data_IF_721920715535
#
_entry.id   IF_721920715535
#
_cell.length_a   1.000
_cell.length_b   1.000
_cell.length_c   1.000
_cell.angle_alpha   90.00
_cell.angle_beta   90.00
_cell.angle_gamma   90.00
#
_symmetry.space_group_name_H-M   'P 1'
#
loop_
_entity.id
_entity.type
_entity.pdbx_description
1 polymer ?
#
# COMPACT_ATOMS: atom_id res chain seq x y z
N UNK A 1 11.05 -51.88 -8.38
CA UNK A 1 12.46 -51.74 -8.77
C UNK A 1 12.51 -50.51 -9.36
N UNK A 2 12.59 -49.37 -8.98
CA UNK A 2 14.06 -48.23 -9.20
C UNK A 2 15.15 -47.59 -8.58
N UNK A 3 15.57 -47.87 -9.29
CA UNK A 3 16.92 -47.67 -8.82
C UNK A 3 17.38 -46.25 -8.71
N UNK A 4 16.93 -45.87 -7.56
CA UNK A 4 17.64 -44.19 -7.13
C UNK A 4 19.01 -44.75 -6.97
N UNK A 5 19.25 -44.58 -7.98
CA UNK A 5 20.77 -44.45 -7.68
C UNK A 5 21.33 -43.08 -6.66
N UNK A 6 21.71 -43.78 -5.18
CA UNK A 6 21.77 -42.54 -4.25
C UNK A 6 23.27 -41.60 -5.49
N UNK A 7 22.86 -40.43 -5.54
CA UNK A 7 23.95 -39.82 -6.33
C UNK A 7 24.89 -38.92 -5.20
N UNK A 8 25.68 -39.91 -5.15
CA UNK A 8 26.76 -39.75 -4.25
C UNK A 8 27.44 -38.33 -4.55
N UNK A 9 26.69 -37.45 -3.53
CA UNK A 9 26.77 -35.92 -3.48
C UNK A 9 28.55 -36.01 -3.42
N UNK A 10 28.92 -34.99 -4.06
CA UNK A 10 30.47 -34.55 -3.97
C UNK A 10 30.42 -33.79 -2.90
N UNK A 11 30.61 -34.12 -1.49
CA UNK A 11 30.70 -33.25 -0.87
C UNK A 11 31.81 -33.43 -0.24
N UNK A 12 32.78 -31.74 -0.07
CA UNK A 12 33.48 -31.45 -0.22
C UNK A 12 34.34 -32.32 1.60
N UNK A 13 35.48 -33.12 1.51
CA UNK A 13 35.83 -33.56 2.46
C UNK A 13 36.48 -32.07 3.33
N UNK A 14 36.38 -32.61 4.63
CA UNK A 14 36.53 -31.41 5.54
C UNK A 14 36.71 -32.11 7.07
N UNK A 15 37.49 -31.32 7.72
CA UNK A 15 37.63 -31.78 9.43
C UNK A 15 37.01 -31.09 10.16
N UNK A 16 36.21 -31.93 10.58
CA UNK A 16 34.58 -31.22 11.07
C UNK A 16 35.56 -30.24 12.78
N UNK A 17 34.80 -29.11 13.55
CA UNK A 17 35.08 -28.50 14.13
C UNK A 17 34.93 -29.37 15.86
N UNK A 18 36.41 -29.31 16.00
CA UNK A 18 36.45 -30.12 17.58
C UNK A 18 35.43 -29.38 18.40
N UNK A 19 34.71 -30.53 18.89
CA UNK A 19 33.79 -29.60 20.33
C UNK A 19 33.47 -30.84 21.09
N UNK A 20 33.34 -30.16 22.39
CA UNK A 20 33.08 -31.62 23.51
C UNK A 20 32.13 -32.20 23.18
N UNK A 21 32.19 -33.72 23.43
CA UNK A 21 31.18 -34.43 23.04
C UNK A 21 29.89 -34.76 23.94
N UNK A 22 28.64 -34.47 23.14
CA UNK A 22 27.58 -34.53 23.78
C UNK A 22 26.92 -35.79 22.64
N UNK A 23 25.72 -36.58 23.17
CA UNK A 23 25.16 -37.38 23.02
C UNK A 23 24.10 -36.52 21.82
N UNK A 24 23.45 -35.88 22.12
CA UNK A 24 22.46 -34.75 21.39
C UNK A 24 23.27 -33.57 20.13
N UNK A 25 25.08 -33.08 20.59
CA UNK A 25 25.15 -32.18 20.35
C UNK A 25 26.15 -32.44 18.86
N UNK A 26 26.51 -31.73 18.20
CA UNK A 26 27.43 -31.37 16.92
C UNK A 26 28.85 -31.83 16.69
N UNK A 27 28.24 -33.37 16.73
CA UNK A 27 29.28 -34.78 16.60
C UNK A 27 29.60 -34.12 15.04
N UNK A 28 30.45 -34.84 14.78
CA UNK A 28 31.34 -34.82 13.67
C UNK A 28 30.38 -35.14 12.47
N UNK A 29 29.94 -36.61 12.59
CA UNK A 29 29.27 -36.91 11.78
C UNK A 29 27.61 -35.92 11.59
N UNK A 30 27.13 -35.62 12.36
CA UNK A 30 25.71 -34.35 12.21
C UNK A 30 26.61 -33.54 11.46
N UNK A 31 27.89 -32.73 11.58
CA UNK A 31 28.76 -31.85 10.89
C UNK A 31 28.85 -32.29 9.22
N UNK A 32 28.90 -33.29 9.10
CA UNK A 32 28.76 -34.09 7.78
C UNK A 32 27.76 -34.25 6.78
N UNK A 33 26.86 -34.97 7.93
CA UNK A 33 25.30 -34.95 7.58
C UNK A 33 24.58 -33.24 7.12
N UNK A 34 25.32 -32.55 7.62
CA UNK A 34 24.73 -30.55 7.68
C UNK A 34 25.16 -30.64 6.33
N UNK A 35 26.41 -30.47 6.31
CA UNK A 35 26.80 -30.42 4.93
C UNK A 35 26.48 -30.99 3.67
N UNK A 36 26.72 -32.30 3.54
CA UNK A 36 25.45 -33.02 2.41
C UNK A 36 24.19 -32.16 2.38
N UNK A 37 23.49 -32.16 3.44
CA UNK A 37 21.80 -31.43 3.54
C UNK A 37 21.78 -30.33 2.79
N UNK A 38 22.95 -29.56 3.35
CA UNK A 38 22.81 -28.03 2.79
C UNK A 38 23.48 -28.01 1.37
N UNK A 39 24.07 -28.67 0.91
CA UNK A 39 24.21 -29.12 -0.53
C UNK A 39 23.18 -29.22 -1.34
N UNK A 40 22.08 -30.39 -1.18
CA UNK A 40 20.81 -30.50 -1.70
C UNK A 40 20.04 -29.50 -1.41
N UNK A 41 19.80 -28.23 -0.49
CA UNK A 41 19.06 -28.14 0.18
C UNK A 41 18.85 -26.37 -0.52
N UNK A 42 20.30 -26.29 0.03
CA UNK A 42 20.38 -24.72 -0.24
C UNK A 42 20.07 -23.60 1.05
N UNK A 43 19.61 -24.39 2.08
CA UNK A 43 19.06 -23.60 3.02
C UNK A 43 19.78 -24.49 4.44
N UNK A 44 19.75 -23.45 5.09
CA UNK A 44 20.57 -23.42 6.37
C UNK A 44 19.41 -24.01 7.22
N UNK A 45 18.32 -23.77 7.68
CA UNK A 45 17.24 -23.91 7.88
C UNK A 45 16.81 -25.56 7.97
N UNK A 46 16.73 -25.89 6.89
CA UNK A 46 15.95 -27.40 6.33
C UNK A 46 17.12 -28.41 6.46
N UNK A 47 18.10 -27.73 6.33
CA UNK A 47 19.31 -28.71 6.65
C UNK A 47 19.77 -29.00 8.07
N UNK A 48 19.53 -27.58 9.24
CA UNK A 48 19.77 -27.92 10.32
C UNK A 48 18.66 -29.39 10.89
N UNK A 49 17.41 -28.71 10.38
CA UNK A 49 15.92 -29.51 10.54
C UNK A 49 16.26 -30.76 10.06
N UNK A 50 16.78 -31.43 8.95
CA UNK A 50 17.23 -32.83 8.46
C UNK A 50 18.18 -33.02 9.07
N UNK A 51 19.18 -32.79 10.03
CA UNK A 51 20.04 -33.25 11.06
C UNK A 51 19.60 -33.43 12.38
N UNK A 52 18.05 -33.14 12.68
CA UNK A 52 17.88 -32.51 13.48
C UNK A 52 18.60 -31.76 14.76
N UNK A 53 18.90 -30.94 14.41
CA UNK A 53 19.71 -29.71 15.53
C UNK A 53 19.10 -28.03 15.33
N UNK A 54 19.19 -27.35 16.19
CA UNK A 54 18.74 -26.01 15.42
C UNK A 54 19.81 -25.13 14.79
N UNK A 55 19.63 -24.44 14.12
CA UNK A 55 20.15 -24.05 12.79
C UNK A 55 21.10 -22.54 13.69
N UNK A 56 21.02 -22.21 14.51
CA UNK A 56 21.64 -21.18 15.53
C UNK A 56 23.42 -22.18 16.15
N UNK A 57 22.94 -23.43 16.49
CA UNK A 57 24.13 -24.28 16.52
C UNK A 57 24.77 -24.23 15.20
N UNK A 58 24.28 -24.01 14.48
CA UNK A 58 25.41 -24.58 12.59
C UNK A 58 26.25 -23.49 12.54
N UNK A 59 25.50 -22.17 12.82
CA UNK A 59 25.77 -20.67 12.58
C UNK A 59 27.34 -20.52 13.86
N UNK A 60 27.00 -20.94 14.98
CA UNK A 60 28.04 -21.29 16.05
C UNK A 60 29.02 -22.63 15.64
N UNK A 61 28.77 -23.06 15.29
CA UNK A 61 30.13 -24.15 14.71
C UNK A 61 30.95 -23.09 14.10
N UNK A 62 30.31 -22.19 12.89
CA UNK A 62 30.67 -21.45 11.82
C UNK A 62 31.72 -20.36 12.21
N UNK A 63 31.81 -19.39 13.38
CA UNK A 63 32.85 -19.13 14.37
C UNK A 63 33.51 -19.43 15.28
N UNK A 64 33.40 -20.73 15.11
CA UNK A 64 33.97 -21.41 16.41
C UNK A 64 35.86 -21.23 15.88
N UNK A 65 36.62 -21.35 16.61
CA UNK A 65 38.44 -21.33 16.45
C UNK A 65 38.47 -22.85 15.90
N UNK A 66 39.31 -23.18 14.97
CA UNK A 66 39.31 -24.24 13.53
C UNK A 66 38.38 -24.62 13.30
N UNK A 67 37.54 -23.77 12.78
CA UNK A 67 36.24 -24.08 11.90
C UNK A 67 36.82 -23.59 10.34
N UNK A 68 37.85 -23.69 10.17
CA UNK A 68 38.29 -22.71 8.48
C UNK A 68 37.90 -24.06 7.39
N UNK A 69 37.95 -25.17 7.87
CA UNK A 69 38.03 -26.28 6.71
C UNK A 69 36.07 -26.82 6.70
N UNK A 70 35.57 -26.22 7.74
CA UNK A 70 34.11 -26.22 7.98
C UNK A 70 33.44 -24.92 6.90
N UNK A 71 34.23 -23.89 6.96
CA UNK A 71 34.06 -22.44 6.50
C UNK A 71 33.67 -23.09 4.82
N UNK A 72 34.56 -23.67 4.88
CA UNK A 72 35.30 -23.78 3.22
C UNK A 72 34.14 -24.99 2.31
N UNK A 73 33.74 -25.92 3.47
CA UNK A 73 32.92 -27.04 3.03
C UNK A 73 31.48 -26.47 2.88
N UNK A 74 31.08 -25.10 3.99
CA UNK A 74 29.97 -25.15 4.22
C UNK A 74 29.66 -23.75 2.49
N UNK A 75 30.54 -23.25 2.23
CA UNK A 75 30.50 -22.55 1.44
C UNK A 75 30.42 -23.52 -0.44
N UNK A 76 30.97 -24.23 -0.89
CA UNK A 76 30.90 -25.34 -1.32
C UNK A 76 29.78 -25.70 -1.86
N UNK A 77 29.04 -26.09 -0.24
CA UNK A 77 27.84 -26.83 -0.47
C UNK A 77 26.54 -25.27 -0.70
N UNK A 78 26.48 -24.21 0.07
CA UNK A 78 26.12 -23.18 -0.48
C UNK A 78 25.93 -23.24 -1.92
N UNK A 79 26.80 -22.83 -3.05
CA UNK A 79 27.61 -23.05 -4.08
C UNK A 79 26.61 -23.89 -4.72
N UNK A 80 26.99 -25.30 -4.41
CA UNK A 80 25.84 -26.17 -5.19
C UNK A 80 24.23 -26.24 -4.99
N UNK A 81 24.17 -25.88 -3.98
CA UNK A 81 22.59 -25.53 -3.16
C UNK A 81 21.99 -24.44 -4.08
N UNK A 82 22.47 -23.29 -4.26
CA UNK A 82 22.44 -22.02 -5.58
C UNK A 82 22.33 -22.88 -6.80
N UNK A 83 23.13 -23.62 -7.43
CA UNK A 83 22.99 -23.90 -8.60
C UNK A 83 21.79 -24.77 -8.62
N UNK A 84 21.38 -25.41 -7.94
CA UNK A 84 20.14 -26.43 -7.38
C UNK A 84 18.78 -25.23 -7.85
N UNK A 85 18.79 -24.43 -7.17
CA UNK A 85 17.78 -23.22 -7.13
C UNK A 85 17.39 -23.02 -8.79
N UNK A 86 18.22 -22.20 -9.40
CA UNK A 86 18.40 -22.15 -10.68
C UNK A 86 17.74 -23.42 -11.77
N UNK A 87 17.29 -24.44 -11.53
CA UNK A 87 16.99 -25.63 -11.78
C UNK A 87 15.31 -25.59 -11.99
N UNK A 88 14.89 -25.24 -10.39
CA UNK A 88 14.20 -24.82 -10.08
C UNK A 88 13.30 -23.78 -10.51
N UNK A 89 14.27 -22.55 -10.51
CA UNK A 89 13.81 -21.54 -11.33
C UNK A 89 13.65 -21.53 -12.58
N UNK A 90 14.12 -22.31 -13.35
CA UNK A 90 13.59 -22.84 -14.83
C UNK A 90 12.29 -23.33 -15.16
N UNK A 91 12.09 -24.43 -13.75
CA UNK A 91 10.70 -24.88 -14.13
C UNK A 91 9.56 -24.30 -13.75
N UNK A 92 9.97 -23.65 -12.68
CA UNK A 92 8.81 -22.35 -12.01
C UNK A 92 8.22 -21.71 -13.53
N UNK A 93 9.46 -20.87 -14.15
CA UNK A 93 9.52 -20.24 -14.88
C UNK A 93 8.40 -20.62 -16.02
N UNK A 94 8.49 -22.12 -16.33
CA UNK A 94 7.96 -22.67 -17.33
C UNK A 94 6.39 -22.99 -17.30
N UNK A 95 6.80 -24.06 -15.86
CA UNK A 95 5.14 -24.57 -15.91
C UNK A 95 4.41 -23.83 -14.72
N UNK A 96 4.35 -22.92 -14.64
CA UNK A 96 4.20 -21.62 -13.57
C UNK A 96 4.00 -22.39 -12.35
N UNK A 97 3.55 -21.24 -11.22
CA UNK A 97 3.16 -22.08 -9.58
C UNK A 97 1.79 -22.29 -9.78
N UNK A 98 1.43 -23.26 -9.49
CA UNK A 98 -0.28 -23.83 -8.52
C UNK A 98 -0.70 -22.46 -7.71
N UNK A 99 -1.72 -21.98 -8.01
CA UNK A 99 -2.61 -21.38 -6.86
C UNK A 99 -3.86 -21.76 -6.67
N UNK A 100 -4.33 -22.26 -5.60
CA UNK A 100 -5.41 -22.95 -4.71
C UNK A 100 -6.75 -21.53 -5.28
N UNK A 101 -7.61 -21.98 -6.00
CA UNK A 101 -9.08 -21.25 -6.43
C UNK A 101 -9.71 -21.90 -5.10
N UNK A 102 -9.90 -21.16 -4.25
CA UNK A 102 -11.28 -21.32 -2.96
C UNK A 102 -12.78 -20.67 -3.39
N UNK A 103 -13.70 -21.19 -3.14
CA UNK A 103 -15.13 -20.93 -3.11
C UNK A 103 -15.40 -21.38 -1.72
N UNK A 104 -16.27 -20.03 -0.81
CA UNK A 104 -16.98 -20.71 0.19
C UNK A 104 -16.44 -21.57 0.75
N UNK A 105 -14.81 -21.49 1.29
CA UNK A 105 -13.50 -22.31 2.06
C UNK A 105 -13.57 -23.40 1.81
N UNK A 106 -13.89 -23.71 0.25
CA UNK A 106 -13.66 -25.44 -0.19
C UNK A 106 -12.62 -25.14 -1.83
N UNK A 107 -11.62 -25.69 -1.80
CA UNK A 107 -10.45 -25.60 -3.23
C UNK A 107 -11.48 -26.38 -4.06
N UNK A 108 -12.07 -24.98 -5.01
CA UNK A 108 -12.64 -25.70 -6.33
C UNK A 108 -11.88 -25.35 -7.27
N UNK A 109 -10.76 -25.39 -7.30
CA UNK A 109 -9.85 -25.42 -8.79
C UNK A 109 -8.25 -24.60 -8.27
N UNK A 110 -7.32 -24.85 -9.24
CA UNK A 110 -5.99 -24.47 -9.57
C UNK A 110 -5.78 -23.41 -10.98
N UNK A 111 -5.27 -22.39 -10.47
CA UNK A 111 -5.00 -21.31 -11.76
C UNK A 111 -3.21 -21.58 -11.54
N UNK A 112 -2.55 -21.59 -12.43
CA UNK A 112 -1.42 -21.19 -12.70
C UNK A 112 -0.78 -19.78 -12.55
N UNK A 113 0.10 -19.37 -11.83
CA UNK A 113 0.42 -17.73 -11.96
C UNK A 113 2.24 -17.85 -12.43
N UNK A 114 2.27 -17.55 -13.42
CA UNK A 114 3.33 -16.98 -13.71
C UNK A 114 4.38 -15.56 -13.68
N UNK A 115 5.48 -15.71 -13.32
CA UNK A 115 6.02 -15.02 -12.87
C UNK A 115 7.08 -14.60 -13.61
N UNK A 116 6.78 -13.13 -14.29
CA UNK A 116 7.35 -12.66 -15.70
C UNK A 116 8.57 -12.00 -15.60
N UNK A 117 9.21 -11.63 -13.97
CA UNK A 117 10.51 -11.18 -13.43
C UNK A 117 11.72 -12.61 -13.12
N UNK A 118 10.75 -13.77 -12.84
CA UNK A 118 11.57 -14.59 -13.05
C UNK A 118 12.22 -15.18 -13.95
N UNK A 119 11.57 -15.20 -15.15
CA UNK A 119 11.27 -15.55 -16.62
C UNK A 119 12.86 -14.34 -17.70
N UNK A 120 12.77 -13.49 -16.92
CA UNK A 120 12.95 -12.04 -17.07
C UNK A 120 14.65 -12.50 -16.13
N UNK A 121 15.00 -12.82 -15.29
CA UNK A 121 16.27 -12.95 -14.43
C UNK A 121 16.67 -14.21 -14.87
N UNK A 122 16.32 -15.57 -14.95
CA UNK A 122 16.65 -16.34 -16.08
C UNK A 122 17.33 -16.03 -17.61
N UNK A 123 16.68 -15.06 -18.24
CA UNK A 123 17.33 -14.59 -19.38
C UNK A 123 18.62 -14.14 -19.11
N UNK A 124 18.64 -13.26 -18.82
CA UNK A 124 19.73 -12.40 -18.40
C UNK A 124 21.01 -13.44 -17.48
N UNK A 125 20.92 -13.93 -17.06
CA UNK A 125 21.74 -15.43 -16.47
C UNK A 125 22.64 -16.36 -17.33
N UNK A 126 21.40 -16.79 -18.19
CA UNK A 126 21.99 -17.99 -19.04
C UNK A 126 22.23 -17.23 -20.93
N UNK A 127 21.96 -15.83 -20.75
CA UNK A 127 21.70 -15.25 -22.49
C UNK A 127 22.16 -13.75 -21.93
N UNK A 128 23.54 -13.59 -21.41
CA UNK A 128 23.90 -12.28 -20.75
C UNK A 128 24.38 -11.45 -22.17
N UNK A 129 24.76 -11.88 -22.87
CA UNK A 129 25.39 -11.10 -24.56
C UNK A 129 23.95 -10.77 -25.02
N UNK A 130 22.59 -10.96 -24.48
CA UNK A 130 21.73 -10.71 -25.53
C UNK A 130 20.58 -9.92 -24.40
N UNK A 131 20.69 -10.24 -23.13
CA UNK A 131 19.94 -9.52 -22.22
C UNK A 131 20.28 -9.26 -20.91
N UNK A 132 21.92 -9.65 -20.47
CA UNK A 132 22.79 -8.91 -19.07
C UNK A 132 22.87 -7.84 -19.29
N UNK A 133 23.46 -7.21 -17.85
CA UNK A 133 23.87 -5.78 -17.61
C UNK A 133 24.89 -5.12 -18.21
N UNK A 134 25.77 -6.38 -18.81
CA UNK A 134 27.10 -5.81 -19.73
C UNK A 134 26.56 -5.48 -21.32
N UNK A 135 24.91 -6.01 -21.54
CA UNK A 135 24.45 -5.54 -22.70
C UNK A 135 24.04 -4.23 -23.03
N UNK A 136 23.25 -3.69 -21.68
CA UNK A 136 22.56 -2.96 -21.77
C UNK A 136 23.01 -2.00 -20.65
N UNK A 137 24.61 -0.69 -20.60
CA UNK A 137 24.54 0.07 -19.43
C UNK A 137 23.41 1.39 -19.19
N UNK A 138 23.04 0.94 -17.79
CA UNK A 138 22.03 1.93 -17.58
C UNK A 138 22.51 3.80 -18.07
N UNK A 139 21.41 4.03 -18.72
CA UNK A 139 21.66 5.66 -19.69
C UNK A 139 22.39 5.05 -21.22
N UNK A 140 21.66 5.71 -22.07
CA UNK A 140 22.36 5.95 -23.57
C UNK A 140 23.50 7.18 -23.28
N UNK A 141 24.69 6.47 -22.92
CA UNK A 141 25.68 7.23 -23.44
C UNK A 141 27.08 6.45 -23.69
N UNK A 142 27.26 5.99 -24.83
CA UNK A 142 27.97 5.65 -25.43
C UNK A 142 28.81 6.70 -26.37
N UNK A 143 29.79 8.06 -26.06
CA UNK A 143 30.07 8.67 -26.81
C UNK A 143 30.09 8.26 -28.57
N UNK A 144 30.02 7.21 -29.28
CA UNK A 144 30.04 7.13 -30.70
C UNK A 144 28.81 6.98 -31.25
N UNK A 145 27.83 6.22 -29.90
CA UNK A 145 26.27 6.03 -30.42
C UNK A 145 25.46 7.23 -30.30
N UNK A 146 26.08 7.95 -28.97
CA UNK A 146 25.56 9.74 -29.22
C UNK A 146 26.03 10.10 -30.53
N UNK A 147 27.30 9.92 -30.61
CA UNK A 147 27.66 10.92 -32.19
C UNK A 147 26.85 10.27 -33.21
N UNK A 148 26.74 8.90 -33.37
CA UNK A 148 26.19 8.24 -34.42
C UNK A 148 24.60 8.43 -34.47
N UNK A 149 23.61 8.63 -33.31
CA UNK A 149 22.21 8.53 -33.17
C UNK A 149 21.86 10.24 -33.69
N UNK A 150 22.61 10.95 -33.67
CA UNK A 150 22.89 12.52 -33.26
C UNK A 150 22.77 12.49 -34.90
N UNK A 151 23.72 12.11 -35.52
CA UNK A 151 23.58 11.62 -37.18
C UNK A 151 22.71 11.10 -37.41
N UNK A 152 22.22 9.98 -37.35
CA UNK A 152 20.82 9.11 -37.84
C UNK A 152 19.94 9.58 -37.42
N UNK A 153 19.05 10.23 -37.84
CA UNK A 153 17.83 10.36 -37.66
C UNK A 153 17.12 9.36 -37.00
N UNK A 154 17.30 8.56 -36.34
CA UNK A 154 16.34 7.50 -36.18
C UNK A 154 14.93 6.72 -36.25
N UNK A 155 13.96 7.02 -36.95
CA UNK A 155 12.34 7.17 -36.91
C UNK A 155 11.72 6.74 -35.83
N UNK A 156 12.19 5.34 -35.13
CA UNK A 156 11.81 4.62 -33.97
C UNK A 156 11.88 5.58 -32.50
N UNK A 157 13.54 5.83 -32.36
CA UNK A 157 14.04 6.78 -31.60
C UNK A 157 13.35 7.94 -31.58
N UNK A 158 12.93 8.87 -32.85
CA UNK A 158 12.19 10.32 -32.99
C UNK A 158 10.90 9.59 -32.53
N UNK A 159 10.10 8.84 -32.89
CA UNK A 159 8.40 9.02 -32.67
C UNK A 159 8.33 7.76 -31.59
N UNK A 160 9.23 7.64 -30.27
CA UNK A 160 9.56 7.20 -29.04
C UNK A 160 9.26 8.51 -28.22
N UNK A 161 10.35 9.42 -28.63
CA UNK A 161 10.93 10.85 -27.88
C UNK A 161 9.25 11.89 -28.44
N UNK A 162 9.04 11.85 -29.76
CA UNK A 162 7.80 12.66 -29.88
C UNK A 162 6.92 12.51 -29.15
N UNK A 163 6.53 11.10 -29.04
CA UNK A 163 5.25 10.31 -28.02
C UNK A 163 5.59 10.68 -26.77
N UNK A 164 6.47 10.73 -26.31
CA UNK A 164 6.95 10.99 -24.68
C UNK A 164 6.96 12.48 -24.24
N UNK A 165 7.31 13.24 -25.28
CA UNK A 165 6.97 14.91 -25.58
C UNK A 165 5.67 15.20 -25.60
N UNK A 166 4.85 14.73 -26.49
CA UNK A 166 3.30 14.43 -26.73
C UNK A 166 2.39 13.96 -25.92
N UNK A 167 3.25 13.99 -25.03
CA UNK A 167 2.49 12.76 -23.77
C UNK A 167 2.54 13.56 -22.17
N UNK A 168 3.90 14.13 -22.34
CA UNK A 168 4.43 15.06 -21.62
C UNK A 168 3.87 16.97 -21.52
N UNK A 169 3.93 17.02 -22.97
CA UNK A 169 3.22 18.68 -22.85
C UNK A 169 1.87 18.42 -23.18
N UNK A 170 1.61 18.86 -22.50
CA UNK A 170 -0.64 19.27 -22.36
C UNK A 170 -0.43 20.61 -23.99
N UNK A 171 -1.35 20.15 -24.69
CA UNK A 171 -0.76 21.11 -26.10
C UNK A 171 -2.36 22.21 -25.36
N UNK A 172 -1.75 23.30 -26.00
CA UNK A 172 -2.14 24.80 -25.87
C UNK A 172 -3.95 24.68 -25.12
N UNK A 173 -4.29 23.84 -26.20
CA UNK A 173 -5.63 23.48 -25.58
C UNK A 173 -6.27 22.72 -24.80
N UNK A 174 -5.21 21.36 -24.41
CA UNK A 174 -5.75 20.51 -23.31
C UNK A 174 -5.28 21.64 -21.91
N UNK A 175 -4.70 22.31 -21.96
CA UNK A 175 -4.43 23.52 -20.80
C UNK A 175 -5.55 24.14 -20.35
N UNK A 176 -5.60 24.50 -21.73
CA UNK A 176 -7.15 26.00 -21.48
C UNK A 176 -8.50 25.10 -21.46
N UNK A 177 -8.49 23.91 -21.71
CA UNK A 177 -9.78 22.58 -21.11
C UNK A 177 -9.88 22.29 -19.81
N UNK A 178 -8.33 21.96 -19.50
CA UNK A 178 -8.64 22.13 -17.77
C UNK A 178 -8.29 23.17 -17.08
N UNK A 179 -8.03 24.13 -17.33
CA UNK A 179 -8.51 25.86 -16.39
C UNK A 179 -9.85 25.59 -16.98
N UNK A 180 -10.45 25.65 -17.78
CA UNK A 180 -12.02 25.99 -18.10
C UNK A 180 -12.51 25.26 -17.23
N UNK A 181 -12.14 23.51 -17.04
CA UNK A 181 -13.06 22.88 -16.17
C UNK A 181 -12.66 23.27 -14.53
N UNK A 182 -11.45 23.19 -14.42
CA UNK A 182 -11.50 23.71 -12.85
C UNK A 182 -12.25 25.41 -12.44
N UNK A 183 -12.55 26.35 -13.73
CA UNK A 183 -13.04 27.19 -13.54
C UNK A 183 -14.26 26.95 -13.41
N UNK A 184 -14.81 25.83 -13.74
CA UNK A 184 -16.46 25.57 -13.56
C UNK A 184 -16.68 24.18 -12.44
N UNK A 185 -15.93 23.97 -12.11
CA UNK A 185 -15.83 23.09 -10.78
C UNK A 185 -15.95 24.17 -9.46
N UNK A 186 -15.09 24.78 -9.65
CA UNK A 186 -15.16 26.14 -8.51
C UNK A 186 -15.87 27.15 -8.48
N UNK A 187 -16.81 26.99 -9.89
CA UNK A 187 -18.16 28.15 -9.85
C UNK A 187 -19.36 26.91 -9.28
N UNK A 188 -19.40 25.60 -9.43
CA UNK A 188 -20.22 25.18 -9.05
C UNK A 188 -20.28 25.04 -7.41
N UNK A 189 -18.58 24.54 -6.93
CA UNK A 189 -18.15 24.74 -5.95
C UNK A 189 -18.68 25.82 -4.49
N UNK A 190 -18.81 27.17 -5.00
CA UNK A 190 -19.75 28.09 -4.61
C UNK A 190 -20.64 28.43 -4.62
N UNK A 191 -21.76 28.09 -5.61
CA UNK A 191 -22.94 27.88 -5.98
C UNK A 191 -23.22 26.69 -4.54
N UNK A 192 -22.85 25.24 -4.68
CA UNK A 192 -23.14 24.68 -3.63
C UNK A 192 -23.16 24.94 -2.07
N UNK A 193 -22.08 25.89 -1.97
CA UNK A 193 -21.49 26.80 -0.65
C UNK A 193 -22.71 27.51 -0.22
N UNK A 194 -22.81 28.28 -0.95
CA UNK A 194 -24.41 29.24 -1.00
C UNK A 194 -25.64 28.61 -0.80
N UNK A 195 -26.01 27.13 -1.53
CA UNK A 195 -27.12 26.02 -1.32
C UNK A 195 -26.96 25.38 0.00
N UNK A 196 -25.68 24.79 0.27
CA UNK A 196 -26.02 23.94 2.12
C UNK A 196 -26.26 24.89 2.93
N UNK A 197 -25.33 26.16 2.96
CA UNK A 197 -26.05 28.01 3.56
C UNK A 197 -27.70 27.77 3.81
N UNK A 198 -28.56 28.06 2.71
CA UNK A 198 -29.76 28.77 2.40
C UNK A 198 -30.20 27.55 3.48
N UNK A 199 -29.78 26.02 3.19
CA UNK A 199 -30.50 25.03 3.79
C UNK A 199 -30.84 24.81 4.57
N UNK A 200 -29.05 25.15 5.60
CA UNK A 200 -29.14 25.05 7.03
C UNK A 200 -30.04 26.28 7.65
N UNK A 201 -30.18 27.73 7.23
CA UNK A 201 -30.68 28.79 7.50
C UNK A 201 -31.74 28.75 7.57
N UNK A 202 -32.90 27.77 6.53
CA UNK A 202 -33.86 27.46 6.25
C UNK A 202 -34.50 26.28 7.10
N UNK A 203 -33.61 25.76 8.19
CA UNK A 203 -33.88 24.38 8.34
C UNK A 203 -34.52 23.48 7.97
N UNK A 204 -33.77 23.59 6.72
CA UNK A 204 -33.96 21.66 5.60
C UNK A 204 -32.96 21.12 5.76
N UNK A 205 -32.72 20.68 6.78
CA UNK A 205 -30.72 19.94 7.35
C UNK A 205 -31.09 19.26 6.78
N UNK A 206 -31.68 17.82 5.57
CA UNK A 206 -31.52 16.48 4.65
C UNK A 206 -31.32 17.61 3.12
N UNK A 207 -31.41 18.55 3.02
CA UNK A 207 -30.73 19.16 1.68
C UNK A 207 -29.40 19.63 1.89
N UNK A 208 -29.18 20.02 2.95
CA UNK A 208 -27.86 20.88 3.13
C UNK A 208 -26.88 20.11 3.45
N UNK A 209 -27.21 18.35 4.45
CA UNK A 209 -26.25 17.36 4.25
C UNK A 209 -26.13 16.72 3.25
N UNK A 210 -27.20 16.28 1.83
CA UNK A 210 -26.47 16.30 0.65
C UNK A 210 -25.47 17.15 0.28
N UNK A 211 -26.29 18.66 0.05
CA UNK A 211 -25.42 19.38 -0.63
C UNK A 211 -23.83 19.28 -0.05
N UNK A 212 -23.22 19.09 1.56
CA UNK A 212 -22.19 18.93 2.03
C UNK A 212 -21.24 17.97 1.41
N UNK A 213 -22.50 16.44 1.54
CA UNK A 213 -22.18 15.13 0.53
C UNK A 213 -21.30 15.83 -0.52
N UNK A 214 -21.89 16.71 -1.41
CA UNK A 214 -21.24 16.75 -2.82
C UNK A 214 -20.15 18.06 -2.67
N UNK A 215 -20.34 18.20 -2.20
CA UNK A 215 -19.06 19.72 -1.68
C UNK A 215 -17.74 19.01 -1.29
N UNK A 216 -17.90 18.07 -0.07
CA UNK A 216 -17.02 17.14 0.03
C UNK A 216 -16.73 16.05 -1.17
N UNK A 217 -16.81 15.33 -1.92
CA UNK A 217 -16.51 14.96 -2.88
C UNK A 217 -15.93 15.60 -3.79
N UNK A 218 -16.15 16.74 -3.74
CA UNK A 218 -15.69 17.59 -5.08
C UNK A 218 -14.15 18.38 -4.20
N UNK A 219 -14.26 18.31 -2.98
CA UNK A 219 -12.89 18.73 -2.47
C UNK A 219 -11.82 17.32 -2.40
N UNK A 220 -12.21 15.84 -2.11
CA UNK A 220 -11.76 14.76 -2.68
C UNK A 220 -11.08 14.65 -3.89
N UNK A 221 -11.78 14.79 -4.71
CA UNK A 221 -11.37 14.91 -6.38
C UNK A 221 -10.09 15.95 -6.23
N UNK A 222 -9.95 17.23 -5.92
CA UNK A 222 -9.40 18.22 -6.14
C UNK A 222 -8.47 17.34 -4.78
N UNK A 223 -8.18 17.19 -3.98
CA UNK A 223 -7.17 16.83 -3.11
C UNK A 223 -6.79 16.03 -3.03
N UNK A 224 -6.86 14.62 -4.25
CA UNK A 224 -6.27 13.85 -4.56
C UNK A 224 -5.93 13.78 -6.00
N UNK A 225 -6.15 15.16 -6.65
CA UNK A 225 -5.25 15.30 -7.75
C UNK A 225 -5.91 15.24 -9.18
N UNK A 226 -7.58 14.98 -9.45
CA UNK A 226 -8.18 14.34 -10.70
C UNK A 226 -7.20 13.12 -11.22
N UNK A 227 -6.54 12.70 -10.96
CA UNK A 227 -5.40 10.99 -12.00
C UNK A 227 -5.83 10.16 -10.78
N UNK A 228 -6.75 9.17 -11.01
CA UNK A 228 -7.13 8.06 -10.33
C UNK A 228 -5.76 6.81 -10.36
N UNK A 229 -4.62 7.20 -11.45
CA UNK A 229 -3.44 6.25 -11.32
C UNK A 229 -2.16 7.27 -10.96
N UNK A 230 -2.11 8.04 -10.81
CA UNK A 230 -1.28 8.74 -9.96
C UNK A 230 -1.54 8.38 -8.66
N UNK A 231 -2.84 8.59 -8.28
CA UNK A 231 -3.09 8.46 -6.57
C UNK A 231 -2.74 7.14 -6.56
N UNK A 232 -2.77 5.92 -7.06
CA UNK A 232 -2.43 4.52 -6.92
C UNK A 232 -0.94 4.51 -6.71
N UNK A 233 0.00 5.08 -7.88
CA UNK A 233 1.38 5.23 -7.92
C UNK A 233 1.80 5.93 -6.50
N UNK A 234 1.45 6.56 -6.34
CA UNK A 234 2.00 7.38 -4.67
C UNK A 234 1.33 6.50 -3.55
N UNK A 235 0.30 5.93 -3.93
CA UNK A 235 -0.33 5.17 -2.55
C UNK A 235 0.68 3.74 -2.67
N UNK A 236 1.42 3.28 -3.77
CA UNK A 236 1.92 1.89 -4.12
C UNK A 236 3.15 2.44 -4.45
N UNK A 237 3.97 3.14 -4.60
CA UNK A 237 5.52 3.47 -4.60
C UNK A 237 6.03 3.69 -3.19
N UNK A 238 6.60 3.15 -2.93
CA UNK A 238 6.69 2.98 -1.05
C UNK A 238 8.17 3.73 -1.05
N UNK A 239 8.12 5.40 -1.34
CA UNK A 239 9.16 6.01 -1.15
C UNK A 239 8.34 7.37 -0.20
N UNK A 240 6.60 7.47 -0.52
CA UNK A 240 6.47 7.79 0.84
C UNK A 240 6.17 7.35 2.11
N UNK A 241 6.88 7.28 2.91
CA UNK A 241 6.72 7.21 4.33
C UNK A 241 5.08 7.78 5.17
N UNK A 242 4.36 7.68 4.54
CA UNK A 242 3.52 8.88 5.10
C UNK A 242 2.36 8.67 4.62
N UNK A 243 1.74 7.53 3.86
CA UNK A 243 0.72 7.14 3.61
C UNK A 243 -0.80 6.55 4.91
N UNK A 244 0.07 6.11 5.67
CA UNK A 244 -0.52 5.15 7.05
C UNK A 244 0.71 5.56 8.42
N UNK A 245 1.39 6.79 8.52
CA UNK A 245 2.32 6.86 9.60
C UNK A 245 1.59 7.48 10.55
N UNK A 246 2.04 7.56 11.44
CA UNK A 246 1.74 8.91 12.54
C UNK A 246 1.52 9.92 12.29
N UNK A 247 2.15 10.95 11.41
CA UNK A 247 1.86 12.13 10.34
C UNK A 247 1.10 11.85 8.92
N UNK A 248 -0.06 11.47 9.11
CA UNK A 248 -1.67 11.35 8.35
C UNK A 248 -1.99 12.51 8.33
N UNK A 249 -1.85 13.49 7.38
CA UNK A 249 -2.19 14.85 7.29
C UNK A 249 -3.74 14.42 7.42
N UNK A 250 -4.30 14.85 8.37
CA UNK A 250 -5.73 15.16 8.32
C UNK A 250 -6.87 16.19 6.94
N UNK A 251 -6.06 17.44 7.36
CA UNK A 251 -5.86 18.50 6.43
C UNK A 251 -4.72 18.98 5.67
N UNK A 252 -5.08 18.68 4.30
CA UNK A 252 -4.09 19.38 3.26
C UNK A 252 -3.61 20.77 3.09
N UNK A 253 -2.88 21.31 2.07
CA UNK A 253 -2.73 22.86 2.11
C UNK A 253 -3.80 23.23 1.69
N UNK A 254 -4.23 22.34 0.23
CA UNK A 254 -5.59 22.63 -0.63
C UNK A 254 -7.00 22.64 0.77
N UNK A 255 -6.93 21.85 1.91
CA UNK A 255 -7.69 21.46 2.39
C UNK A 255 -8.07 23.12 3.20
N UNK A 256 -7.14 24.17 3.54
CA UNK A 256 -6.71 25.14 4.17
C UNK A 256 -7.61 26.39 3.36
N UNK A 257 -7.13 26.58 1.83
CA UNK A 257 -7.33 27.49 0.87
C UNK A 257 -8.80 27.42 0.60
N UNK A 258 -9.48 25.98 0.93
CA UNK A 258 -10.67 25.88 0.69
C UNK A 258 -11.14 26.28 1.73
N UNK A 259 -11.05 26.18 2.65
CA UNK A 259 -11.69 27.29 4.02
C UNK A 259 -11.55 28.84 4.23
N UNK A 260 -10.45 29.47 3.52
CA UNK A 260 -10.40 30.58 3.04
C UNK A 260 -11.49 30.82 2.28
N UNK A 261 -11.58 30.30 1.21
CA UNK A 261 -12.54 30.78 0.27
C UNK A 261 -13.83 29.87 0.47
N UNK A 262 -14.35 29.25 1.77
CA UNK A 262 -15.95 29.43 2.17
C UNK A 262 -16.01 30.72 3.03
N UNK A 263 -15.24 31.05 3.49
CA UNK A 263 -15.15 32.14 4.58
C UNK A 263 -15.57 33.45 3.26
N UNK A 264 -14.59 33.61 2.35
CA UNK A 264 -14.85 34.56 1.83
C UNK A 264 -16.30 34.55 1.29
N UNK A 265 -16.69 33.38 0.46
CA UNK A 265 -18.31 33.21 0.24
C UNK A 265 -19.14 33.52 1.60
N UNK A 266 -19.14 32.76 2.53
CA UNK A 266 -19.75 33.92 3.72
C UNK A 266 -19.86 35.42 3.81
N UNK A 267 -18.51 35.82 3.92
CA UNK A 267 -18.80 37.22 4.01
C UNK A 267 -19.31 37.78 2.79
N UNK A 268 -19.31 37.60 1.96
CA UNK A 268 -19.63 37.85 0.47
C UNK A 268 -21.31 38.21 0.62
N UNK A 269 -21.65 37.47 1.38
CA UNK A 269 -23.94 36.60 1.71
C UNK A 269 -23.79 37.84 3.18
N UNK A 270 -22.73 38.61 3.64
CA UNK A 270 -23.30 38.97 5.03
C UNK A 270 -23.52 37.93 5.95
N UNK A 271 -23.40 37.30 6.21
CA UNK A 271 -23.59 35.77 7.14
C UNK A 271 -22.43 35.71 8.71
N UNK A 272 -22.74 35.39 9.44
CA UNK A 272 -21.85 35.42 11.11
C UNK A 272 -21.12 34.29 10.73
N UNK A 273 -20.06 34.84 11.52
CA UNK A 273 -18.57 33.74 11.22
C UNK A 273 -18.61 32.35 12.11
N UNK A 274 -18.31 31.39 11.12
CA UNK A 274 -18.65 29.87 12.04
C UNK A 274 -17.38 29.64 12.66
N UNK A 275 -17.87 28.67 13.20
CA UNK A 275 -16.55 27.55 14.27
C UNK A 275 -15.81 27.30 13.68
N UNK A 276 -13.79 27.45 13.91
CA UNK A 276 -12.99 27.14 12.77
C UNK A 276 -13.24 25.27 12.34
N UNK A 277 -12.92 24.81 11.25
CA UNK A 277 -13.48 23.69 10.66
C UNK A 277 -11.71 22.86 11.59
N UNK A 278 -11.80 22.01 12.15
CA UNK A 278 -10.95 21.54 12.66
C UNK A 278 -9.86 20.60 11.60
N UNK A 279 -9.02 21.46 11.43
CA UNK A 279 -7.62 21.89 10.05
C UNK A 279 -6.53 20.77 10.80
N UNK A 280 -6.75 20.24 11.34
CA UNK A 280 -5.35 19.59 12.46
C UNK A 280 -4.59 18.65 11.18
N UNK A 281 -3.30 18.89 11.68
CA UNK A 281 -2.31 18.06 10.69
C UNK A 281 -2.40 16.72 10.51
N UNK A 282 -3.35 16.21 11.81
CA UNK A 282 -3.12 14.78 12.54
C UNK A 282 -4.61 14.35 12.91
N UNK A 283 -4.42 13.26 12.76
CA UNK A 283 -5.81 12.89 13.18
C UNK A 283 -6.49 13.20 14.53
N UNK A 284 -7.89 13.81 14.77
CA UNK A 284 -7.81 14.41 15.64
C UNK A 284 -8.57 13.72 16.48
N UNK A 285 -7.30 13.74 18.25
CA UNK A 285 -7.87 13.85 19.52
C UNK A 285 -8.92 14.79 19.86
N UNK A 286 -10.27 14.26 20.21
CA UNK A 286 -11.05 15.35 20.92
C UNK A 286 -9.94 16.31 22.04
N UNK A 287 -9.41 17.43 21.31
CA UNK A 287 -8.25 18.57 21.97
C UNK A 287 -9.03 19.89 21.28
N UNK A 288 -10.60 20.38 22.21
CA UNK A 288 -10.81 21.39 22.04
C UNK A 288 -10.08 22.11 23.21
N UNK A 289 -9.43 23.55 22.40
CA UNK A 289 -8.37 24.47 23.41
C UNK A 289 -8.72 24.54 24.28
N UNK A 290 -7.79 24.72 25.55
CA UNK A 290 -8.09 25.38 27.07
C UNK A 290 -8.88 26.55 26.96
N UNK A 291 -9.65 26.93 27.87
CA UNK A 291 -10.18 28.01 27.75
C UNK A 291 -11.04 27.94 29.55
N UNK A 292 -11.43 29.44 29.91
CA UNK A 292 -12.26 29.10 30.72
C UNK A 292 -14.03 28.84 30.76
N UNK A 293 -14.20 28.76 29.47
CA UNK A 293 -15.87 28.02 29.48
C UNK A 293 -15.67 27.06 28.73
N UNK A 294 -14.65 25.91 29.21
CA UNK A 294 -14.06 24.59 28.20
C UNK A 294 -15.38 23.68 28.29
N UNK A 295 -15.61 23.29 29.56
CA UNK A 295 -16.73 22.55 30.03
C UNK A 295 -18.10 22.76 29.61
N UNK A 296 -18.34 24.43 29.77
CA UNK A 296 -19.59 24.59 29.74
C UNK A 296 -19.84 24.58 27.75
N UNK A 297 -18.94 24.71 27.26
CA UNK A 297 -18.71 24.75 25.90
C UNK A 297 -19.39 23.50 25.36
N UNK A 298 -18.45 22.48 26.19
CA UNK A 298 -18.43 21.06 25.77
C UNK A 298 -19.85 20.12 26.36
N UNK A 299 -20.30 20.83 27.34
CA UNK A 299 -21.56 19.75 27.51
C UNK A 299 -23.03 20.93 27.07
N UNK A 300 -22.83 21.71 26.45
CA UNK A 300 -23.98 22.65 25.39
C UNK A 300 -23.36 22.15 24.06
N UNK A 301 -22.24 21.39 23.37
CA UNK A 301 -21.76 20.60 22.32
C UNK A 301 -22.88 19.59 22.50
N UNK A 302 -22.55 18.80 23.02
CA UNK A 302 -23.14 16.95 23.61
C UNK A 302 -24.97 17.59 23.49
N UNK A 303 -25.15 18.41 24.45
CA UNK A 303 -26.88 18.59 24.63
C UNK A 303 -27.66 18.82 23.27
N UNK A 304 -26.90 19.21 22.20
CA UNK A 304 -26.97 19.73 21.00
C UNK A 304 -27.01 18.90 20.18
N UNK A 305 -25.65 17.82 20.35
CA UNK A 305 -25.60 16.79 19.15
C UNK A 305 -26.85 15.60 19.35
N UNK A 306 -27.24 15.38 21.04
CA UNK A 306 -28.71 14.46 21.29
C UNK A 306 -29.80 15.06 20.70
N UNK A 307 -30.11 16.62 21.02
CA UNK A 307 -31.31 16.97 20.05
C UNK A 307 -31.31 17.29 18.64
N UNK A 308 -30.30 17.13 18.24
CA UNK A 308 -30.12 16.73 16.60
C UNK A 308 -30.14 15.27 16.14
N UNK A 309 -29.90 14.24 16.96
CA UNK A 309 -29.88 12.55 16.81
C UNK A 309 -31.41 12.45 17.10
N UNK A 310 -32.28 12.99 17.99
CA UNK A 310 -33.64 12.75 18.53
C UNK A 310 -34.31 13.44 17.21
N UNK A 311 -33.81 14.67 17.16
CA UNK A 311 -34.72 15.10 15.51
C UNK A 311 -34.11 14.38 14.51
N UNK A 312 -33.46 13.20 14.21
CA UNK A 312 -32.83 12.46 13.18
C UNK A 312 -34.24 11.52 13.05
N UNK A 313 -34.19 10.74 14.15
CA UNK A 313 -35.07 9.51 14.67
C UNK A 313 -36.28 9.96 14.17
N UNK A 314 -37.01 11.12 15.21
CA UNK A 314 -38.19 11.69 14.49
C UNK A 314 -38.59 11.76 12.93
N UNK A 315 -37.12 12.10 12.30
CA UNK A 315 -37.56 12.84 10.97
C UNK A 315 -37.93 10.95 9.92
N UNK A 316 -36.87 10.25 10.35
CA UNK A 316 -36.90 9.05 9.87
C UNK A 316 -38.16 8.13 10.05
N UNK A 317 -38.27 8.25 11.36
CA UNK A 317 -39.82 7.48 11.82
C UNK A 317 -40.99 8.53 11.05
N UNK A 318 -41.04 9.71 10.48
CA UNK A 318 -41.58 10.37 9.80
C UNK A 318 -41.95 9.95 8.41
N UNK A 319 -40.97 9.03 7.54
CA UNK A 319 -41.01 8.89 6.30
C UNK A 319 -41.87 7.11 5.68
N UNK A 320 -42.48 6.94 6.91
CA UNK A 320 -43.72 5.98 6.76
C UNK A 320 -44.25 5.75 7.87
N UNK A 321 -45.71 5.13 7.25
CA UNK A 321 -46.61 5.26 8.30
C UNK A 321 -46.68 3.67 9.45
N UNK A 322 -46.17 3.01 9.64
CA UNK A 322 -46.02 2.36 9.97
C UNK A 322 -44.61 2.45 11.49
N UNK A 323 -43.90 3.15 11.02
CA UNK A 323 -42.70 3.78 11.58
C UNK A 323 -43.02 4.77 12.28
N UNK A 324 -43.98 5.86 11.91
CA UNK A 324 -44.36 6.74 12.68
C UNK A 324 -45.54 6.30 13.82
N UNK A 325 -46.44 5.20 13.42
CA UNK A 325 -46.89 4.36 14.63
C UNK A 325 -46.21 4.41 15.75
N UNK A 326 -45.76 3.28 15.42
CA UNK A 326 -44.16 3.27 16.19
C UNK A 326 -43.70 4.44 17.17
N UNK A 327 -43.26 5.35 16.52
CA UNK A 327 -42.46 6.39 17.66
C UNK A 327 -43.27 6.80 18.16
N UNK A 328 -44.74 7.01 18.03
CA UNK A 328 -45.67 7.65 18.55
C UNK A 328 -46.07 7.38 19.80
N UNK A 329 -45.88 5.76 19.92
CA UNK A 329 -46.31 4.71 20.99
C UNK A 329 -44.56 4.90 21.99
N UNK A 330 -43.51 5.00 21.55
CA UNK A 330 -42.84 5.31 22.36
C UNK A 330 -42.33 6.76 23.10
N UNK A 331 -42.81 7.72 22.45
CA UNK A 331 -43.50 8.95 22.79
C UNK A 331 -44.18 8.90 24.35
N UNK A 332 -45.15 8.51 23.80
CA UNK A 332 -46.44 8.16 24.91
C UNK A 332 -46.07 7.07 25.89
N UNK A 333 -45.23 6.41 25.93
CA UNK A 333 -44.68 5.47 27.07
C UNK A 333 -43.61 6.00 27.93
N UNK A 334 -42.93 6.84 26.91
CA UNK A 334 -41.65 8.21 27.89
C UNK A 334 -42.65 8.95 29.03
N UNK A 335 -43.48 9.85 28.48
CA UNK A 335 -44.07 10.98 28.61
C UNK A 335 -45.04 10.15 30.63
N UNK A 336 -45.32 9.08 30.19
CA UNK A 336 -45.83 8.25 31.10
C UNK A 336 -45.20 7.59 32.47
N UNK A 337 -43.64 8.17 32.72
CA UNK A 337 -42.54 7.98 32.80
C UNK A 337 -41.94 8.49 34.18
N UNK A 338 -42.02 10.01 34.04
CA UNK A 338 -41.50 11.04 34.47
C UNK A 338 -42.60 11.51 35.12
N UNK A 339 -42.94 11.02 35.41
CA UNK A 339 -44.15 11.83 36.62
C UNK A 339 -44.57 11.42 37.67
N UNK A 340 -43.63 10.21 38.17
CA UNK A 340 -43.41 9.66 39.41
C UNK A 340 -42.22 9.71 39.93
#
# INVERSE_FOLDING_TARGET
MRNLVPSTLIVPDFTPVPRKYRYDGWTAERQRAFIAALAETGSVLAAAKRVNMASVGAYQLRLAPGSESFRAAWEAALAHGVQSLADIAIERAREGVPVPIFYKGEQCGERRWYNDRLITFILRHYLPGRFGAGALAAGTRNPATVAREAQENCPVCRARADASQSEQTATPEQEKRREAWFAEILKRYKAKIRSERYYRLTGRTVAADFTLRQLTHIELILDCGGLGLDLIEHLTSGEDEHAYGPKALFASPLSRKLDLFRRAVWEECGEPDRPALPLCETLPRTNMGPGETLDERQHAQTAAERRIAEAQLEWEAAAREDSWAEWKARRSGEGASSET
#
